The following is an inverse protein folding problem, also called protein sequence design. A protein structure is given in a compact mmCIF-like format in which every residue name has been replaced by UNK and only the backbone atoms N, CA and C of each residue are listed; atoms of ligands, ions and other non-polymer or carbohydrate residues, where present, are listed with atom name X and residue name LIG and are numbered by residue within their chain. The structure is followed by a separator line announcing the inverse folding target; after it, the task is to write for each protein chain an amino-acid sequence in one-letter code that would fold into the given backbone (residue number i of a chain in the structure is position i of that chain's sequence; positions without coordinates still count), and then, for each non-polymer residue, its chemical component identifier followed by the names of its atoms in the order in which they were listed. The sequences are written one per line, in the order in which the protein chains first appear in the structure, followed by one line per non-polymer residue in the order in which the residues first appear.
data_IF_886940400038
#
_entry.id   IF_886940400038
#
_cell.length_a   1.000
_cell.length_b   1.000
_cell.length_c   1.000
_cell.angle_alpha   90.00
_cell.angle_beta   90.00
_cell.angle_gamma   90.00
#
_symmetry.space_group_name_H-M   'P 1'
#
loop_
_entity.id
_entity.type
_entity.pdbx_description
1 polymer ?
#
# COMPACT_ATOMS: atom_id res chain seq x y z
N UNK A 1 -16.41 -17.92 -6.34
CA UNK A 1 -15.45 -17.81 -5.91
C UNK A 1 -15.46 -16.85 -4.88
N UNK A 2 -15.46 -16.95 -3.46
CA UNK A 2 -15.98 -16.44 -2.09
C UNK A 2 -14.70 -15.30 -2.30
N UNK A 3 -15.39 -13.96 -2.57
CA UNK A 3 -14.12 -12.73 -2.62
C UNK A 3 -13.67 -12.44 -0.88
N UNK A 4 -14.79 -13.10 -0.13
CA UNK A 4 -14.51 -12.61 1.45
C UNK A 4 -13.21 -13.28 2.00
N UNK A 5 -12.82 -14.25 0.99
CA UNK A 5 -11.47 -14.42 1.51
C UNK A 5 -10.14 -13.57 1.36
N UNK A 6 -10.55 -12.47 0.67
CA UNK A 6 -9.82 -11.30 0.63
C UNK A 6 -9.95 -10.51 1.58
N UNK A 7 -9.61 -10.78 2.88
CA UNK A 7 -9.53 -9.76 3.85
C UNK A 7 -8.27 -9.07 3.82
N UNK A 8 -8.92 -7.82 2.80
CA UNK A 8 -7.36 -6.57 2.78
C UNK A 8 -6.60 -6.73 3.75
N UNK A 9 -5.73 -7.25 5.26
CA UNK A 9 -5.19 -6.90 6.05
C UNK A 9 -4.66 -5.81 6.21
N UNK A 10 -4.36 -5.07 7.19
CA UNK A 10 -3.11 -4.01 7.39
C UNK A 10 -1.65 -4.51 6.83
N UNK A 11 -1.49 -5.92 7.10
CA UNK A 11 -0.22 -6.66 6.53
C UNK A 11 -0.22 -6.81 5.19
N UNK A 12 -0.99 -6.92 4.38
CA UNK A 12 -1.43 -7.10 3.08
C UNK A 12 -0.97 -5.49 2.41
N UNK A 13 -1.44 -4.78 3.25
CA UNK A 13 -1.45 -3.06 2.33
C UNK A 13 0.16 -2.81 2.74
N UNK A 14 0.60 -3.01 4.19
CA UNK A 14 2.13 -3.01 4.12
C UNK A 14 2.88 -3.60 3.15
N UNK A 15 2.76 -4.99 2.90
CA UNK A 15 3.22 -5.77 1.87
C UNK A 15 3.37 -5.00 0.05
N UNK A 16 2.18 -4.55 -0.07
CA UNK A 16 1.76 -3.94 -1.57
C UNK A 16 2.74 -2.37 -1.51
N UNK A 17 2.63 -1.38 -0.40
CA UNK A 17 3.12 -0.68 0.00
C UNK A 17 4.92 -0.42 -0.65
N UNK A 18 5.68 -1.49 -0.61
CA UNK A 18 7.39 -1.48 -1.72
C UNK A 18 7.20 -1.71 -3.13
N UNK A 19 6.18 -2.49 -3.16
CA UNK A 19 5.75 -2.65 -4.41
C UNK A 19 5.23 -1.33 -5.81
N UNK A 20 4.18 -0.69 -4.75
CA UNK A 20 3.58 0.68 -5.58
C UNK A 20 4.70 1.63 -5.05
N UNK A 21 5.51 2.18 -4.10
CA UNK A 21 6.37 2.92 -3.83
C UNK A 21 7.75 2.89 -5.03
N UNK A 22 8.19 1.36 -5.37
CA UNK A 22 9.14 1.32 -6.59
C UNK A 22 8.29 1.38 -8.14
N UNK A 23 7.14 0.98 -8.02
CA UNK A 23 6.27 1.02 -9.57
C UNK A 23 6.21 2.62 -9.75
N UNK A 24 5.80 3.39 -8.72
CA UNK A 24 5.59 4.96 -8.66
C UNK A 24 6.91 5.53 -8.96
N UNK A 25 8.15 5.20 -8.31
CA UNK A 25 9.31 5.50 -8.07
C UNK A 25 9.89 5.52 -9.70
N UNK A 26 9.78 4.22 -10.22
CA UNK A 26 9.67 4.33 -11.66
C UNK A 26 9.26 4.38 -12.97
N UNK A 27 7.78 5.11 -12.57
CA UNK A 27 6.81 6.09 -13.11
C UNK A 27 6.81 6.96 -13.47
N UNK A 28 7.75 8.16 -12.32
CA UNK A 28 7.70 9.41 -12.26
C UNK A 28 9.19 9.81 -11.79
N UNK A 29 10.16 8.99 -12.19
CA UNK A 29 11.83 9.50 -12.25
C UNK A 29 12.12 9.84 -10.61
N UNK A 30 11.45 9.73 -9.57
CA UNK A 30 11.61 10.37 -8.16
C UNK A 30 11.39 8.74 -7.31
N UNK A 31 12.30 8.83 -5.79
CA UNK A 31 11.50 8.24 -4.93
C UNK A 31 10.47 8.57 -4.46
N UNK A 32 9.28 7.75 -4.44
CA UNK A 32 8.41 7.93 -3.73
C UNK A 32 8.07 7.09 -2.83
N UNK A 33 7.46 8.14 -1.29
CA UNK A 33 7.28 7.29 -0.24
C UNK A 33 6.14 7.55 0.26
N UNK A 34 5.33 6.64 0.44
CA UNK A 34 3.68 6.27 0.81
C UNK A 34 3.69 6.33 2.52
N UNK A 35 2.85 7.57 3.14
CA UNK A 35 3.05 7.79 4.08
C UNK A 35 1.57 7.81 4.49
N UNK A 36 0.70 7.60 3.25
CA UNK A 36 -1.07 7.07 4.02
C UNK A 36 -1.56 6.02 2.68
N UNK A 37 -1.99 4.92 2.65
CA UNK A 37 -2.92 4.04 1.60
C UNK A 37 -4.03 3.83 1.98
N UNK A 38 -4.78 3.88 1.46
CA UNK A 38 -6.28 3.59 1.52
C UNK A 38 -6.64 2.70 0.64
N UNK A 39 -6.91 1.30 1.12
CA UNK A 39 -7.71 0.44 -0.21
C UNK A 39 -8.33 -0.29 0.37
N UNK A 40 -9.72 -0.48 -0.68
CA UNK A 40 -10.94 -1.30 -0.17
C UNK A 40 -11.56 -0.66 1.36
N UNK A 41 -11.71 0.62 1.64
CA UNK A 41 -11.45 1.17 3.13
C UNK A 41 -11.09 0.88 4.20
N UNK A 42 -9.94 0.53 3.81
CA UNK A 42 -9.01 0.55 5.20
C UNK A 42 -7.66 1.45 4.82
N UNK A 43 -7.24 2.12 5.83
CA UNK A 43 -6.59 3.20 5.37
C UNK A 43 -5.16 2.70 6.85
N UNK A 44 -4.27 3.03 6.38
CA UNK A 44 -3.21 2.32 6.73
C UNK A 44 -2.02 3.87 7.14
N UNK A 45 -2.05 5.07 8.09
CA UNK A 45 -1.22 5.64 8.34
C UNK A 45 0.39 4.69 8.74
N UNK A 46 1.55 5.86 8.04
CA UNK A 46 2.58 4.86 8.13
C UNK A 46 3.12 6.44 9.13
N UNK A 47 3.33 6.55 10.75
CA UNK A 47 3.76 7.44 11.00
C UNK A 47 5.41 6.83 11.28
N UNK A 48 6.16 8.00 10.44
CA UNK A 48 8.12 8.23 10.86
C UNK A 48 7.88 8.38 12.41
N UNK A 49 8.23 7.17 13.22
CA UNK A 49 9.10 7.42 14.31
C UNK A 49 10.36 8.32 14.02
#
# INVERSE_FOLDING_TARGET
MDLSAFQMTEEKIRKIRPIVEKALSRKYGKEIKIFEMTVGGITVKIHKE
#
